data_IF_727511876878
#
_entry.id   IF_727511876878
#
_cell.length_a   1.000
_cell.length_b   1.000
_cell.length_c   1.000
_cell.angle_alpha   90.00
_cell.angle_beta   90.00
_cell.angle_gamma   90.00
#
_symmetry.space_group_name_H-M   'P 1'
#
loop_
_entity.id
_entity.type
_entity.pdbx_description
1 polymer ?
#
# COMPACT_ATOMS: atom_id res chain seq x y z
N UNK A 1 3.96 19.53 -0.63
CA UNK A 1 3.51 17.36 -0.07
C UNK A 1 4.75 17.20 -1.24
N UNK A 2 5.56 16.62 -0.58
CA UNK A 2 6.83 15.53 -1.25
C UNK A 2 5.38 14.50 -1.48
N UNK A 3 5.55 13.34 -2.34
CA UNK A 3 4.66 12.44 -2.70
C UNK A 3 5.47 11.44 -1.46
N UNK A 4 4.71 11.20 -0.74
CA UNK A 4 4.82 10.19 0.42
C UNK A 4 5.58 8.86 -0.32
N UNK A 5 6.70 8.42 0.24
CA UNK A 5 7.50 7.24 -0.27
C UNK A 5 6.54 5.59 -0.16
N UNK A 6 7.41 4.57 -0.29
CA UNK A 6 6.48 3.60 -0.99
C UNK A 6 5.94 3.55 0.69
N UNK A 7 5.15 2.76 0.95
CA UNK A 7 4.29 2.16 2.16
C UNK A 7 4.43 0.79 1.98
N UNK A 8 5.24 0.28 2.13
CA UNK A 8 6.01 -1.41 2.55
C UNK A 8 5.27 -2.02 4.05
N UNK A 9 4.88 -3.14 3.98
CA UNK A 9 4.44 -3.97 5.01
C UNK A 9 3.44 -5.16 4.53
N UNK A 10 3.08 -5.93 5.65
CA UNK A 10 2.52 -7.27 5.35
C UNK A 10 0.86 -6.47 4.85
N UNK A 11 0.22 -7.51 3.57
CA UNK A 11 -1.33 -7.59 3.27
C UNK A 11 -2.20 -7.95 4.17
N UNK A 12 -2.80 -7.30 4.62
CA UNK A 12 -3.88 -7.77 6.32
C UNK A 12 -4.82 -9.05 5.80
N UNK A 13 -5.17 -9.50 4.03
CA UNK A 13 -5.61 -10.20 3.83
C UNK A 13 -5.21 -11.59 3.52
N UNK A 14 -3.80 -11.43 3.06
CA UNK A 14 -3.16 -12.20 2.11
C UNK A 14 -1.89 -12.97 2.72
N UNK A 15 -1.84 -12.21 3.89
CA UNK A 15 0.09 -11.62 4.22
C UNK A 15 1.49 -11.90 4.12
N UNK A 16 1.20 -11.93 2.66
CA UNK A 16 2.39 -11.43 1.91
C UNK A 16 3.22 -10.14 2.26
N UNK A 17 4.31 -10.07 2.01
CA UNK A 17 5.17 -8.70 2.73
C UNK A 17 4.94 -7.92 0.98
N UNK A 18 4.94 -6.75 1.18
CA UNK A 18 4.69 -6.27 -0.41
C UNK A 18 5.45 -4.45 -0.22
N UNK A 19 5.94 -3.97 -1.41
CA UNK A 19 6.23 -2.82 -0.87
C UNK A 19 5.15 -1.29 -1.30
N UNK A 20 3.73 -1.54 -1.90
CA UNK A 20 3.04 -0.95 -1.48
C UNK A 20 1.64 -1.31 -0.92
N UNK A 21 0.69 -0.62 -0.51
CA UNK A 21 0.02 -1.15 0.45
C UNK A 21 -1.25 0.07 0.41
N UNK A 22 -2.53 -0.21 0.15
CA UNK A 22 -3.40 1.08 0.44
C UNK A 22 -4.03 0.97 1.56
N UNK A 23 -4.44 1.87 2.41
CA UNK A 23 -5.64 1.85 3.24
C UNK A 23 -6.69 1.62 3.56
N UNK A 24 -7.21 0.63 3.93
CA UNK A 24 -8.76 0.05 3.33
C UNK A 24 -10.07 -0.22 4.48
N UNK A 25 -9.33 0.27 5.75
CA UNK A 25 -10.34 0.68 7.14
C UNK A 25 -9.37 1.69 7.87
N UNK A 26 -10.30 2.47 8.67
CA UNK A 26 -9.95 3.18 9.47
C UNK A 26 -10.59 2.54 10.95
N UNK A 27 -9.93 2.54 12.07
CA UNK A 27 -10.75 1.45 13.03
C UNK A 27 -10.14 2.37 14.27
N UNK A 28 -11.70 3.42 14.11
CA UNK A 28 -12.15 4.38 15.43
C UNK A 28 -12.58 3.35 17.07
N UNK A 29 -11.59 3.54 17.92
CA UNK A 29 -11.88 3.07 18.95
C UNK A 29 -12.31 4.10 20.29
N UNK A 30 -13.70 4.29 20.67
CA UNK A 30 -14.29 4.94 21.48
C UNK A 30 -13.02 5.99 23.05
N UNK A 31 -12.54 4.40 23.77
CA UNK A 31 -11.18 4.68 24.90
C UNK A 31 -10.44 3.90 24.36
N UNK A 32 -10.25 3.36 23.47
CA UNK A 32 -8.69 2.57 23.19
C UNK A 32 -7.89 2.53 21.80
N UNK A 33 -6.76 1.87 21.85
CA UNK A 33 -5.82 2.35 20.49
C UNK A 33 -6.85 2.40 19.15
N UNK A 34 -6.86 3.68 18.59
CA UNK A 34 -7.29 3.30 17.24
C UNK A 34 -6.29 2.16 16.16
N UNK A 35 -6.70 2.23 15.28
CA UNK A 35 -5.89 1.68 14.19
C UNK A 35 -6.30 1.79 12.92
N UNK A 36 -5.31 1.61 12.13
CA UNK A 36 -5.61 1.16 10.74
C UNK A 36 -4.72 -0.42 10.11
N UNK A 37 -5.90 -0.44 8.82
CA UNK A 37 -5.91 -1.59 8.56
C UNK A 37 -4.96 -1.60 6.84
N UNK A 38 -4.07 -1.97 5.98
CA UNK A 38 -3.70 -1.96 4.96
C UNK A 38 -3.45 -3.22 4.00
N UNK A 39 -3.94 -3.27 2.53
CA UNK A 39 -4.18 -4.37 2.27
C UNK A 39 -3.08 -4.00 0.74
N UNK A 40 -2.44 -4.91 0.24
CA UNK A 40 -1.45 -5.14 -1.38
C UNK A 40 -2.98 -4.60 -1.93
N UNK A 41 -2.38 -4.09 -3.10
CA UNK A 41 -3.38 -3.38 -4.35
C UNK A 41 -4.49 -3.77 -4.36
N UNK A 42 -4.15 -5.38 -5.62
CA UNK A 42 -5.16 -6.41 -5.66
C UNK A 42 -6.24 -7.38 -5.02
N UNK A 43 -5.76 -7.26 -3.13
CA UNK A 43 -6.59 -7.55 -2.26
C UNK A 43 -7.37 -6.17 -1.71
N UNK A 44 -6.47 -4.87 -2.06
CA UNK A 44 -7.83 -3.59 -2.16
C UNK A 44 -8.70 -3.46 -2.98
N UNK A 45 -8.31 -3.58 -4.19
CA UNK A 45 -9.69 -3.61 -4.97
C UNK A 45 -10.50 -4.32 -5.08
N UNK A 46 -10.17 -5.65 -4.68
CA UNK A 46 -11.21 -6.89 -4.50
C UNK A 46 -12.20 -6.68 -3.26
N UNK A 47 -11.62 -5.75 -2.02
CA UNK A 47 -12.61 -5.60 -1.02
C UNK A 47 -13.06 -4.33 -1.84
N UNK A 48 -12.65 -3.37 -2.39
CA UNK A 48 -13.20 -1.89 -2.87
C UNK A 48 -14.99 -2.69 -3.54
N UNK A 49 -14.95 -3.56 -4.31
CA UNK A 49 -16.10 -4.66 -5.01
C UNK A 49 -16.98 -4.56 -3.66
N UNK A 50 -16.76 -4.83 -2.27
CA UNK A 50 -18.24 -5.56 -1.20
C UNK A 50 -18.77 -3.71 -0.97
N UNK A 51 -20.13 -4.46 -0.16
CA UNK A 51 -21.02 -3.52 0.41
C UNK A 51 -20.26 -3.04 1.82
N UNK A 52 -19.22 -3.81 2.12
CA UNK A 52 -18.24 -2.70 3.32
C UNK A 52 -17.43 -1.88 2.93
N UNK A 53 -16.56 -2.09 1.64
CA UNK A 53 -16.00 -0.71 1.38
C UNK A 53 -16.89 0.77 2.01
N UNK A 54 -15.10 1.34 2.62
CA UNK A 54 -15.22 2.98 2.77
C UNK A 54 -15.47 3.45 1.58
N UNK A 55 -15.86 4.54 1.49
CA UNK A 55 -16.62 5.58 -0.19
C UNK A 55 -15.50 6.32 -0.50
N UNK A 56 -14.00 5.88 0.55
CA UNK A 56 -13.14 6.77 0.18
C UNK A 56 -12.10 5.81 -0.36
N UNK A 57 -12.22 4.22 -0.24
CA UNK A 57 -11.43 3.58 -0.65
C UNK A 57 -10.79 3.71 -2.00
N UNK A 58 -11.50 4.05 -2.97
CA UNK A 58 -11.07 4.31 -4.16
C UNK A 58 -10.06 5.27 -4.36
N UNK A 59 -9.87 6.24 -3.75
CA UNK A 59 -8.99 7.31 -3.93
C UNK A 59 -7.49 6.75 -3.24
N UNK A 60 -7.37 6.17 -2.12
CA UNK A 60 -6.69 5.55 -1.19
C UNK A 60 -6.13 4.33 -2.46
N UNK A 61 -6.81 3.79 -2.87
CA UNK A 61 -6.46 2.57 -3.98
C UNK A 61 -5.46 3.54 -5.15
N UNK A 62 -6.08 4.59 -5.58
CA UNK A 62 -5.29 5.31 -7.08
C UNK A 62 -4.19 5.92 -6.65
N UNK A 63 -4.01 6.47 -5.24
CA UNK A 63 -2.63 7.60 -4.72
C UNK A 63 -1.92 5.63 -4.21
N UNK A 64 -1.71 4.90 -3.58
CA UNK A 64 -0.53 3.92 -3.76
C UNK A 64 0.03 3.65 -4.71
N UNK A 65 -1.19 3.09 -5.81
CA UNK A 65 -0.83 2.89 -7.79
C UNK A 65 -0.01 4.29 -7.86
N UNK A 66 -0.37 4.95 -8.08
CA UNK A 66 0.40 6.24 -8.18
C UNK A 66 1.97 6.42 -7.39
N UNK A 67 2.20 5.93 -6.58
CA UNK A 67 2.95 6.02 -5.72
C UNK A 67 3.90 4.33 -5.89
N UNK A 68 3.57 3.74 -6.86
CA UNK A 68 4.21 2.34 -6.95
C UNK A 68 4.46 3.05 -8.50
N UNK A 69 4.04 2.99 -9.38
CA UNK A 69 4.64 3.77 -10.10
C UNK A 69 5.59 4.57 -10.46
N UNK A 70 5.62 5.82 -9.51
CA UNK A 70 7.01 6.57 -9.01
C UNK A 70 8.01 5.88 -8.32
N UNK A 71 7.29 4.67 -7.75
CA UNK A 71 8.48 4.34 -7.17
C UNK A 71 9.66 3.45 -8.53
N UNK A 72 8.53 2.76 -9.05
CA UNK A 72 8.96 1.57 -10.32
C UNK A 72 9.91 2.42 -11.35
N UNK A 73 9.41 3.46 -11.66
CA UNK A 73 10.42 4.32 -12.49
C UNK A 73 11.83 5.06 -12.21
N UNK A 74 11.82 5.37 -10.44
CA UNK A 74 12.95 5.95 -9.85
C UNK A 74 13.87 4.74 -9.96
N UNK A 75 13.51 3.27 -9.62
CA UNK A 75 14.08 2.33 -9.87
C UNK A 75 14.74 2.11 -10.59
N UNK A 76 14.15 2.31 -12.36
CA UNK A 76 14.54 2.38 -13.26
C UNK A 76 15.55 3.01 -13.80
N UNK A 77 15.08 4.52 -13.80
CA UNK A 77 15.91 5.54 -13.70
C UNK A 77 17.33 5.69 -12.63
N UNK A 78 17.26 4.63 -11.45
CA UNK A 78 18.49 4.85 -10.79
C UNK A 78 19.32 3.27 -10.68
N UNK A 79 18.71 2.65 -12.27
CA UNK A 79 19.28 1.57 -12.54
C UNK A 79 21.17 1.29 -13.50
N UNK A 80 21.38 2.63 -13.72
CA UNK A 80 22.69 3.23 -14.58
C UNK A 80 23.53 3.65 -12.68
N UNK A 81 23.31 3.06 -11.77
CA UNK A 81 24.62 2.87 -10.45
C UNK A 81 23.80 3.22 -9.21
N UNK A 82 24.42 1.86 -8.58
CA UNK A 82 24.20 1.85 -7.14
C UNK A 82 22.95 1.68 -6.62
N UNK A 83 22.73 -0.02 -6.51
CA UNK A 83 21.51 -0.57 -5.56
C UNK A 83 21.72 -1.21 -4.86
N UNK A 84 21.55 -1.16 -3.05
CA UNK A 84 21.24 -2.11 -2.21
C UNK A 84 19.88 -2.83 -2.71
N UNK A 85 20.06 -4.23 -3.21
CA UNK A 85 19.07 -5.16 -2.76
C UNK A 85 17.60 -5.08 -2.74
N UNK A 86 17.39 -6.21 -3.70
CA UNK A 86 15.79 -6.81 -3.43
C UNK A 86 15.60 -7.02 -2.06
N UNK A 87 14.54 -7.21 -1.38
CA UNK A 87 14.48 -8.36 -0.18
C UNK A 87 14.12 -9.34 -0.91
N UNK A 88 14.99 -10.30 0.19
CA UNK A 88 14.86 -11.89 -0.27
C UNK A 88 13.23 -12.68 -0.55
N UNK A 89 13.57 -13.44 -1.92
CA UNK A 89 12.00 -13.91 -1.83
C UNK A 89 12.55 -15.52 -1.13
N UNK A 90 11.91 -15.61 0.14
CA UNK A 90 11.60 -16.49 0.92
C UNK A 90 11.10 -17.68 0.14
#
# INVERSE_FOLDING_TARGET
>A
MEPEGPNPGTCCRCDLPVMHRALIAIIETGSGPGGSAYACLPCARDYAKTSLAPEWIGETIAHAEAMRVAWDEQEERGGEGAGPGRPLRL
#
